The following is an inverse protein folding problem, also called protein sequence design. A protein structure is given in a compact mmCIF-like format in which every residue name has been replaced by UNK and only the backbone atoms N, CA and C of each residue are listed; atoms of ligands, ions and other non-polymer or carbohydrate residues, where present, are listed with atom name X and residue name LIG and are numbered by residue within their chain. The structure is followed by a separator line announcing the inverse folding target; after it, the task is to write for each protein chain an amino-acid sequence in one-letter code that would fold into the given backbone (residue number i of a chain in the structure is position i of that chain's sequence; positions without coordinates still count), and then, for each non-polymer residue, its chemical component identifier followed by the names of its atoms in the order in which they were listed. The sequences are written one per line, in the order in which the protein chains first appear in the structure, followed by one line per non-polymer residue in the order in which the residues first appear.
data_IF_252119855898
#
_entry.id   IF_252119855898
#
_cell.length_a   1.000
_cell.length_b   1.000
_cell.length_c   1.000
_cell.angle_alpha   90.00
_cell.angle_beta   90.00
_cell.angle_gamma   90.00
#
_symmetry.space_group_name_H-M   'P 1'
#
loop_
_entity.id
_entity.type
_entity.pdbx_description
1 polymer ?
#
# COMPACT_ATOMS: atom_id res chain seq x y z
N UNK A 1 -13.72 -10.15 8.79
CA UNK A 1 -13.24 -9.65 10.28
C UNK A 1 -12.57 -8.51 9.58
N UNK A 2 -12.39 -7.72 10.37
CA UNK A 2 -12.32 -5.93 10.14
C UNK A 2 -10.80 -5.84 9.83
N UNK A 3 -10.48 -5.34 8.83
CA UNK A 3 -8.85 -5.22 8.36
C UNK A 3 -8.09 -4.19 9.80
N UNK A 4 -6.87 -4.89 9.78
CA UNK A 4 -5.84 -3.49 10.90
C UNK A 4 -5.87 -2.57 9.65
N UNK A 5 -5.47 -1.61 10.31
CA UNK A 5 -5.42 -0.27 10.00
C UNK A 5 -3.90 0.56 10.09
N UNK A 6 -3.10 0.80 9.32
CA UNK A 6 -1.89 1.61 9.46
C UNK A 6 -2.23 2.89 9.05
N UNK A 7 -1.06 4.17 9.67
CA UNK A 7 -1.35 5.44 9.46
C UNK A 7 0.47 6.12 9.38
N UNK A 8 0.26 7.04 8.41
CA UNK A 8 1.64 7.88 8.62
C UNK A 8 0.79 9.01 8.47
N UNK A 9 1.81 10.11 9.09
CA UNK A 9 1.71 11.66 9.69
C UNK A 9 2.93 12.07 8.89
N UNK A 10 2.43 13.40 7.91
CA UNK A 10 3.67 14.15 8.03
C UNK A 10 4.49 14.94 9.16
N UNK A 11 6.19 14.97 9.33
CA UNK A 11 7.12 14.59 8.05
C UNK A 11 6.91 13.58 7.88
N UNK A 12 7.07 12.81 6.42
CA UNK A 12 7.15 11.23 6.26
C UNK A 12 9.05 11.39 6.23
N UNK A 13 8.81 10.19 6.66
CA UNK A 13 10.60 9.56 6.41
C UNK A 13 10.44 9.95 5.05
N UNK A 14 11.76 10.23 4.87
CA UNK A 14 12.46 10.10 3.35
C UNK A 14 12.55 8.59 2.94
N UNK A 15 12.67 8.87 1.35
CA UNK A 15 12.70 7.67 0.72
C UNK A 15 14.35 7.50 0.68
N UNK A 16 14.75 5.75 1.47
CA UNK A 16 16.00 5.68 1.75
C UNK A 16 16.27 4.19 0.98
N UNK A 17 15.42 3.78 0.01
CA UNK A 17 15.31 2.63 -0.95
C UNK A 17 14.85 3.30 -2.60
N UNK A 18 15.87 2.51 -3.44
CA UNK A 18 15.59 2.40 -5.20
C UNK A 18 15.50 1.56 -5.54
N UNK A 19 14.67 1.82 -6.49
CA UNK A 19 14.24 0.68 -7.35
C UNK A 19 15.60 -0.03 -7.79
N UNK A 20 15.55 -1.26 -8.47
CA UNK A 20 16.69 -2.46 -8.56
C UNK A 20 17.41 -1.76 -9.94
N UNK A 21 18.20 -1.86 -10.65
CA UNK A 21 18.72 -1.28 -11.88
C UNK A 21 17.96 -1.67 -13.43
N UNK A 22 17.82 -0.31 -14.03
CA UNK A 22 16.94 -0.63 -14.57
C UNK A 22 15.46 -0.83 -14.78
N UNK A 23 15.10 -1.06 -13.56
CA UNK A 23 13.61 -0.71 -12.80
C UNK A 23 13.14 0.65 -12.94
N UNK A 24 12.18 0.80 -13.55
CA UNK A 24 11.22 2.07 -13.45
C UNK A 24 10.13 2.42 -12.98
N UNK A 25 9.99 3.97 -12.22
CA UNK A 25 8.03 4.19 -12.13
C UNK A 25 7.38 4.44 -13.53
N UNK A 26 6.51 3.81 -13.98
CA UNK A 26 5.62 4.13 -14.71
C UNK A 26 4.32 4.50 -14.14
N UNK A 27 3.22 5.77 -15.03
CA UNK A 27 1.94 6.31 -14.20
C UNK A 27 1.11 5.17 -15.74
N UNK A 28 -0.41 5.09 -15.34
CA UNK A 28 -1.03 4.20 -15.61
C UNK A 28 -1.38 5.06 -16.61
N UNK A 29 -1.85 4.66 -18.12
CA UNK A 29 -2.33 5.33 -19.53
C UNK A 29 -3.50 5.38 -19.71
N UNK A 30 -4.40 4.29 -18.73
CA UNK A 30 -6.03 4.28 -19.23
C UNK A 30 -5.65 2.85 -20.44
N UNK A 31 -4.66 2.55 -21.42
CA UNK A 31 -4.20 1.80 -22.33
C UNK A 31 -4.98 0.56 -22.07
N UNK A 32 -5.47 -0.47 -23.00
CA UNK A 32 -5.96 -1.88 -23.11
C UNK A 32 -4.83 -2.63 -22.33
N UNK A 33 -3.53 -2.19 -22.46
CA UNK A 33 -2.26 -2.99 -22.41
C UNK A 33 -2.11 -2.60 -20.80
N UNK A 34 -2.10 -1.34 -20.37
CA UNK A 34 -1.86 -1.35 -18.86
C UNK A 34 -3.23 -1.86 -18.14
N UNK A 35 -4.63 -1.88 -19.02
CA UNK A 35 -5.26 -2.48 -17.84
C UNK A 35 -5.30 -4.30 -17.62
N UNK A 36 -4.94 -4.16 -18.85
CA UNK A 36 -4.43 -5.88 -19.12
C UNK A 36 -3.22 -6.15 -17.90
N UNK A 37 -2.21 -5.53 -17.69
CA UNK A 37 -0.99 -5.81 -17.26
C UNK A 37 -1.17 -5.31 -15.96
N UNK A 38 -2.05 -4.73 -15.46
CA UNK A 38 -2.78 -4.49 -13.96
C UNK A 38 -3.17 -5.70 -13.45
N UNK A 39 -4.00 -6.39 -14.13
CA UNK A 39 -4.98 -7.89 -14.07
C UNK A 39 -4.02 -9.04 -13.68
N UNK A 40 -3.05 -8.95 -14.76
CA UNK A 40 -1.83 -9.68 -14.70
C UNK A 40 -0.89 -9.78 -13.54
N UNK A 41 -0.78 -8.61 -12.69
CA UNK A 41 -0.22 -8.36 -11.84
C UNK A 41 -1.01 -9.10 -10.60
N UNK A 42 -2.63 -8.43 -10.45
CA UNK A 42 -3.26 -8.84 -9.57
C UNK A 42 -3.36 -10.44 -9.50
N UNK A 43 -3.12 -10.92 -10.51
CA UNK A 43 -3.19 -12.57 -10.65
C UNK A 43 -2.02 -13.25 -10.46
N UNK A 44 -1.15 -12.48 -10.71
CA UNK A 44 0.44 -13.43 -10.05
C UNK A 44 1.33 -13.10 -9.08
N UNK A 45 0.41 -12.50 -8.39
CA UNK A 45 0.86 -11.97 -6.83
C UNK A 45 0.69 -13.18 -6.04
N UNK A 46 1.26 -12.87 -4.81
CA UNK A 46 1.26 -14.02 -3.30
C UNK A 46 -0.19 -14.06 -3.14
N UNK A 47 -0.63 -13.43 -3.17
CA UNK A 47 -2.33 -13.50 -2.88
C UNK A 47 -3.30 -12.91 -3.78
N UNK A 48 -3.31 -13.62 -4.88
CA UNK A 48 -4.38 -13.13 -6.02
C UNK A 48 -5.63 -12.81 -5.71
N UNK A 49 -6.58 -12.21 -6.42
CA UNK A 49 -8.01 -11.95 -6.04
C UNK A 49 -8.51 -12.60 -6.71
N UNK A 50 -9.51 -13.15 -6.80
CA UNK A 50 -10.91 -14.02 -7.12
C UNK A 50 -11.16 -12.96 -8.76
N UNK A 51 -10.87 -13.41 -9.92
CA UNK A 51 -11.69 -12.93 -10.89
C UNK A 51 -11.38 -11.29 -11.29
N UNK A 52 -10.09 -11.42 -11.55
CA UNK A 52 -9.09 -10.07 -12.55
C UNK A 52 -10.28 -8.86 -12.71
N UNK A 53 -10.97 -9.39 -13.42
CA UNK A 53 -11.97 -8.06 -13.94
C UNK A 53 -13.25 -7.84 -12.85
N UNK A 54 -13.43 -8.42 -12.38
CA UNK A 54 -14.24 -8.38 -11.10
C UNK A 54 -13.44 -7.53 -10.49
N UNK A 55 -12.74 -8.17 -10.29
CA UNK A 55 -11.31 -6.74 -9.20
C UNK A 55 -10.99 -5.85 -9.70
N UNK A 56 -10.85 -5.18 -10.89
CA UNK A 56 -10.40 -3.93 -11.64
C UNK A 56 -11.53 -3.23 -11.17
N UNK A 57 -13.05 -3.67 -11.60
CA UNK A 57 -14.03 -2.74 -11.65
C UNK A 57 -14.51 -2.08 -10.79
N UNK A 58 -14.27 -3.34 -9.29
CA UNK A 58 -15.04 -3.22 -7.85
C UNK A 58 -13.56 -2.15 -7.02
N UNK A 59 -11.96 -2.45 -7.10
CA UNK A 59 -11.19 -1.37 -6.93
C UNK A 59 -10.12 -0.11 -7.89
N UNK A 60 -10.72 -0.24 -8.85
CA UNK A 60 -10.47 1.06 -9.76
C UNK A 60 -11.15 1.66 -10.18
N UNK A 61 -12.68 0.97 -11.21
CA UNK A 61 -13.54 1.77 -11.79
C UNK A 61 -14.88 2.50 -11.12
N UNK A 62 -14.80 1.86 -10.25
CA UNK A 62 -16.19 2.18 -8.96
C UNK A 62 -15.11 3.09 -7.69
N UNK A 63 -13.94 2.43 -7.89
CA UNK A 63 -13.98 2.85 -6.01
C UNK A 63 -13.72 4.48 -5.91
N UNK A 64 -14.11 4.60 -4.89
CA UNK A 64 -14.49 6.31 -4.79
C UNK A 64 -13.03 7.27 -4.89
N UNK A 65 -13.14 8.49 -5.30
CA UNK A 65 -12.05 9.38 -5.46
C UNK A 65 -10.72 9.06 -6.45
N UNK A 66 -10.94 7.68 -7.25
CA UNK A 66 -9.71 7.11 -7.80
C UNK A 66 -9.11 7.90 -8.98
N UNK A 67 -8.44 8.58 -9.04
CA UNK A 67 -7.97 9.27 -10.35
C UNK A 67 -6.96 8.35 -10.94
N UNK A 68 -7.56 7.50 -12.23
CA UNK A 68 -6.90 6.28 -12.88
C UNK A 68 -5.22 7.00 -13.39
N UNK A 69 -5.30 8.02 -14.16
CA UNK A 69 -3.60 8.48 -14.29
C UNK A 69 -2.88 9.22 -13.79
N UNK A 70 -3.59 9.60 -12.39
CA UNK A 70 -2.66 9.89 -11.33
C UNK A 70 -2.29 9.71 -10.17
N UNK A 71 -3.07 8.32 -9.89
CA UNK A 71 -3.04 7.62 -8.94
C UNK A 71 -2.30 5.99 -9.00
N UNK A 72 -2.61 5.22 -9.97
CA UNK A 72 -1.93 4.13 -10.12
C UNK A 72 -0.81 4.04 -10.69
N UNK A 73 0.28 3.41 -10.25
CA UNK A 73 2.01 3.24 -10.77
C UNK A 73 2.35 2.28 -10.79
N UNK A 74 2.60 1.83 -11.97
CA UNK A 74 3.68 0.50 -12.44
C UNK A 74 5.21 0.87 -11.90
N UNK A 75 5.57 -0.15 -11.53
CA UNK A 75 7.02 -0.90 -11.85
C UNK A 75 7.34 -1.91 -12.83
N UNK A 76 7.99 -0.64 -13.74
CA UNK A 76 8.70 -1.82 -14.92
C UNK A 76 10.09 -2.44 -14.70
N UNK A 77 10.17 -3.57 -15.01
CA UNK A 77 11.50 -4.14 -15.34
C UNK A 77 12.38 -3.49 -16.43
N UNK A 78 13.68 -4.07 -16.14
CA UNK A 78 14.37 -3.76 -17.87
C UNK A 78 13.94 -4.06 -19.17
N UNK A 79 12.63 -5.13 -19.39
CA UNK A 79 12.31 -5.97 -20.19
C UNK A 79 11.10 -5.23 -20.51
N UNK A 80 10.50 -4.15 -19.92
CA UNK A 80 9.68 -3.27 -20.41
C UNK A 80 8.07 -4.05 -19.68
N UNK A 81 8.34 -5.23 -18.51
CA UNK A 81 7.01 -5.19 -18.64
C UNK A 81 6.78 -5.11 -17.15
N UNK A 82 5.55 -4.59 -16.95
CA UNK A 82 4.29 -3.99 -15.72
C UNK A 82 4.80 -5.59 -14.43
N UNK A 83 5.48 -5.31 -13.36
CA UNK A 83 5.57 -6.17 -12.48
C UNK A 83 5.00 -5.66 -11.34
N UNK A 84 4.61 -4.51 -10.88
CA UNK A 84 3.88 -4.33 -10.02
C UNK A 84 3.21 -3.39 -9.78
N UNK A 85 2.39 -2.92 -8.90
CA UNK A 85 1.65 -1.81 -9.02
C UNK A 85 1.05 -1.15 -7.44
N UNK A 86 0.88 -0.12 -7.47
CA UNK A 86 0.63 0.55 -6.51
C UNK A 86 -0.52 1.79 -6.65
N UNK A 87 -1.36 1.78 -5.53
CA UNK A 87 -2.48 3.44 -6.19
C UNK A 87 -2.38 4.26 -5.24
N UNK A 88 -2.17 5.13 -5.24
CA UNK A 88 -2.24 6.68 -4.39
C UNK A 88 -3.33 7.17 -4.17
N UNK A 89 -4.39 7.38 -3.62
CA UNK A 89 -5.86 8.14 -3.44
C UNK A 89 -5.58 9.08 -2.66
N UNK A 90 -6.18 10.02 -2.73
CA UNK A 90 -6.44 11.43 -2.48
C UNK A 90 -7.82 11.88 -1.84
N UNK A 91 -8.06 11.48 -0.55
CA UNK A 91 -9.55 11.73 -0.67
C UNK A 91 -9.78 13.04 -0.42
N UNK A 92 -11.53 13.42 -0.48
CA UNK A 92 -11.75 14.75 -0.36
C UNK A 92 -11.29 15.75 0.51
N UNK A 93 -11.16 15.14 1.62
CA UNK A 93 -11.14 15.11 2.84
C UNK A 93 -9.98 15.74 3.28
N UNK A 94 -8.73 15.53 2.50
CA UNK A 94 -7.27 15.78 2.22
C UNK A 94 -6.61 14.19 3.04
N UNK A 95 -6.88 13.32 2.89
CA UNK A 95 -6.25 12.39 3.59
C UNK A 95 -5.68 11.23 2.20
N UNK A 96 -4.99 10.83 2.53
CA UNK A 96 -4.26 9.76 1.64
C UNK A 96 -4.03 8.69 1.87
N UNK A 97 -4.93 7.52 1.03
CA UNK A 97 -5.02 6.02 0.79
C UNK A 97 -4.45 5.37 0.17
N UNK A 98 -3.52 4.64 0.94
CA UNK A 98 -2.58 3.61 -0.36
C UNK A 98 -3.42 2.10 -0.61
N UNK A 99 -3.78 2.26 -1.60
CA UNK A 99 -3.99 1.05 -2.28
C UNK A 99 -3.73 0.18 -2.92
N UNK A 100 -4.35 -0.87 -3.73
CA UNK A 100 -3.63 -2.26 -3.93
C UNK A 100 -2.11 -2.59 -4.35
N UNK A 101 -1.17 -2.34 -3.54
CA UNK A 101 0.27 -2.48 -3.37
C UNK A 101 0.39 -4.04 -4.05
N UNK A 102 0.76 -4.30 -4.76
CA UNK A 102 1.36 -5.71 -5.53
C UNK A 102 2.31 -5.65 -6.30
N UNK A 103 2.98 -7.02 -6.34
CA UNK A 103 3.86 -7.58 -6.84
C UNK A 103 3.60 -9.12 -7.96
N UNK A 104 3.83 -9.06 -8.76
CA UNK A 104 4.25 -10.46 -9.40
C UNK A 104 4.97 -11.25 -8.29
N UNK A 105 4.86 -12.56 -8.15
CA UNK A 105 5.56 -13.55 -7.18
C UNK A 105 6.76 -13.32 -7.78
N UNK A 106 7.39 -13.76 -9.01
CA UNK A 106 8.57 -13.59 -9.83
C UNK A 106 9.33 -12.51 -9.48
N UNK A 107 8.66 -11.79 -9.43
CA UNK A 107 9.74 -10.34 -8.41
C UNK A 107 10.06 -10.61 -6.81
N UNK A 108 9.66 -11.40 -6.03
CA UNK A 108 9.60 -11.68 -4.71
C UNK A 108 11.30 -11.09 -4.52
N UNK A 109 11.71 -11.04 -2.99
CA UNK A 109 12.96 -10.68 -2.90
C UNK A 109 13.45 -9.52 -3.38
N UNK A 110 13.07 -8.40 -4.67
CA UNK A 110 13.87 -8.08 -4.86
C UNK A 110 13.40 -6.41 -4.21
N UNK A 111 12.79 -6.25 -3.31
CA UNK A 111 12.66 -5.19 -2.48
C UNK A 111 11.21 -3.84 -2.60
N UNK A 112 10.51 -4.64 -3.71
CA UNK A 112 9.90 -3.72 -4.40
C UNK A 112 8.59 -3.05 -3.76
N UNK A 113 8.09 -4.07 -2.89
CA UNK A 113 7.71 -3.68 -1.94
C UNK A 113 7.73 -2.63 -0.84
N UNK A 114 9.07 -2.10 -0.31
CA UNK A 114 9.53 -1.26 0.22
C UNK A 114 9.67 0.19 -0.83
N UNK A 115 10.12 0.04 -1.68
CA UNK A 115 10.27 0.75 -2.82
C UNK A 115 9.18 1.78 -2.61
N UNK A 116 7.90 0.62 -2.84
CA UNK A 116 6.43 1.33 -3.34
C UNK A 116 5.88 1.93 -2.00
N UNK A 117 6.26 0.89 -0.78
CA UNK A 117 5.54 1.82 0.39
C UNK A 117 6.08 3.45 0.71
N UNK A 118 7.64 3.70 0.32
CA UNK A 118 8.31 5.25 0.52
C UNK A 118 7.94 5.93 -0.60
N UNK A 119 7.73 4.98 -1.51
CA UNK A 119 7.18 6.28 -2.82
C UNK A 119 5.92 6.98 -2.95
N UNK A 120 5.10 5.94 -2.18
CA UNK A 120 3.22 7.00 -2.02
C UNK A 120 3.44 7.45 -0.93
N UNK A 121 4.65 7.72 -0.06
CA UNK A 121 4.37 8.22 1.02
C UNK A 121 5.22 9.95 0.60
N UNK A 122 6.17 10.06 -0.52
CA UNK A 122 6.74 10.67 -1.45
C UNK A 122 6.07 11.52 -2.20
N UNK A 123 4.49 10.29 -2.90
CA UNK A 123 4.03 11.05 -3.55
C UNK A 123 2.84 12.26 -2.68
N UNK A 124 2.45 11.72 -1.50
CA UNK A 124 1.66 12.43 -0.55
C UNK A 124 2.07 13.58 -0.39
N UNK A 125 3.55 13.27 0.03
CA UNK A 125 4.15 14.35 0.08
C UNK A 125 4.08 15.72 -0.80
N UNK A 126 4.13 15.55 -1.87
CA UNK A 126 4.50 16.34 -3.06
C UNK A 126 2.82 16.89 -3.48
N UNK A 127 1.70 15.89 -2.97
CA UNK A 127 0.52 16.61 -2.79
C UNK A 127 -0.09 17.73 -1.84
N UNK A 128 0.64 17.82 -0.67
CA UNK A 128 0.54 18.14 0.70
C UNK A 128 -0.19 17.66 1.56
N UNK A 129 -0.73 16.47 1.63
CA UNK A 129 -1.51 15.40 2.27
C UNK A 129 -0.38 15.32 3.43
N UNK A 130 -1.13 15.49 4.32
CA UNK A 130 -0.34 15.66 6.07
C UNK A 130 -0.76 14.11 6.45
N UNK A 131 -1.64 13.07 5.73
CA UNK A 131 -2.25 12.29 6.81
C UNK A 131 -2.53 10.83 6.16
N UNK A 132 -1.74 9.43 5.86
CA UNK A 132 -1.96 8.45 4.92
C UNK A 132 -1.83 7.69 5.63
N UNK A 133 -3.31 6.45 4.97
CA UNK A 133 -3.88 5.27 5.47
C UNK A 133 -3.74 4.30 4.60
N UNK A 134 -3.65 2.66 4.99
CA UNK A 134 -3.69 1.86 4.67
C UNK A 134 -4.19 0.69 5.53
N UNK A 135 -5.35 -0.04 4.90
CA UNK A 135 -5.44 -1.40 5.58
C UNK A 135 -4.90 -2.91 5.12
N UNK A 136 -4.37 -3.85 5.83
CA UNK A 136 -4.19 -5.17 5.80
C UNK A 136 -4.61 -6.22 6.59
N UNK A 137 -4.01 -7.09 6.32
CA UNK A 137 -5.06 -8.36 7.02
C UNK A 137 -3.34 -9.14 7.95
N UNK A 138 -3.69 -9.71 9.13
CA UNK A 138 -3.05 -10.17 9.90
C UNK A 138 -2.17 -10.99 9.49
N UNK A 139 -2.42 -11.81 8.74
CA UNK A 139 -1.67 -12.82 7.88
C UNK A 139 -0.32 -12.48 6.92
N UNK A 140 -0.37 -11.06 6.54
CA UNK A 140 0.16 -10.49 5.59
C UNK A 140 1.86 -9.73 6.36
N UNK A 141 2.01 -10.49 7.32
CA UNK A 141 3.25 -10.05 8.09
C UNK A 141 4.09 -9.43 7.31
N UNK A 142 4.93 -9.70 6.09
CA UNK A 142 5.57 -9.30 5.37
C UNK A 142 5.51 -7.88 4.52
N UNK A 143 3.97 -7.75 4.14
CA UNK A 143 3.17 -6.44 3.92
C UNK A 143 3.53 -5.30 5.02
N UNK A 144 3.16 -5.88 6.07
CA UNK A 144 3.24 -5.32 7.54
C UNK A 144 4.23 -4.72 7.86
N UNK A 145 5.69 -5.84 7.69
CA UNK A 145 7.16 -5.05 7.98
C UNK A 145 7.48 -3.88 7.41
N UNK A 146 6.81 -4.52 5.89
CA UNK A 146 7.25 -3.30 4.87
C UNK A 146 6.86 -1.83 5.13
N UNK A 147 5.34 -2.12 5.63
CA UNK A 147 4.90 -0.72 6.03
C UNK A 147 5.36 0.21 7.00
N UNK A 148 5.90 -0.73 8.02
CA UNK A 148 6.30 -0.45 9.43
C UNK A 148 7.99 0.28 8.76
N UNK A 149 8.62 -0.24 8.09
CA UNK A 149 10.25 0.20 7.55
C UNK A 149 9.89 1.42 6.95
N UNK A 150 8.68 1.47 6.10
CA UNK A 150 8.45 2.65 5.23
C UNK A 150 8.20 4.18 6.35
N UNK A 151 7.43 3.89 7.51
CA UNK A 151 7.13 5.24 8.42
C UNK A 151 5.83 4.82 8.95
N UNK A 152 5.03 3.98 8.29
CA UNK A 152 3.92 3.55 9.13
C UNK A 152 3.41 3.45 10.12
N UNK A 153 2.56 3.42 10.99
CA UNK A 153 2.59 3.13 12.25
C UNK A 153 1.20 2.30 12.57
N UNK A 154 1.07 1.24 13.40
CA UNK A 154 -0.46 0.58 14.03
C UNK A 154 -1.09 1.61 14.24
N UNK A 155 -2.36 1.59 13.96
CA UNK A 155 -3.78 2.02 14.40
C UNK A 155 -4.21 1.49 15.14
N UNK A 156 -4.14 1.47 16.75
CA UNK A 156 -4.91 1.51 17.84
C UNK A 156 -6.25 2.05 18.52
N UNK A 157 -7.06 1.43 19.26
CA UNK A 157 -7.87 1.95 20.05
C UNK A 157 -7.80 2.46 21.63
N UNK A 158 -8.54 3.32 21.72
CA UNK A 158 -8.14 3.27 23.10
C UNK A 158 -8.23 2.46 24.26
N UNK A 159 -9.44 1.69 24.24
CA UNK A 159 -10.02 0.65 24.94
C UNK A 159 -8.64 -0.58 24.74
N UNK A 160 -7.71 -0.58 26.38
CA UNK A 160 -6.93 -1.65 25.93
C UNK A 160 -7.34 -3.29 25.97
N UNK A 161 -8.36 -3.49 26.32
CA UNK A 161 -9.42 -4.65 25.41
C UNK A 161 -9.37 -5.31 24.58
N UNK A 162 -9.52 -4.03 23.61
CA UNK A 162 -10.29 -4.05 21.86
C UNK A 162 -9.55 -4.89 21.23
N UNK A 163 -10.26 -5.86 20.54
CA UNK A 163 -9.89 -6.87 19.93
C UNK A 163 -8.37 -6.70 18.84
N UNK A 164 -9.06 -5.66 17.95
CA UNK A 164 -7.45 -5.27 17.29
C UNK A 164 -6.32 -4.55 18.14
N UNK A 165 -6.63 -4.18 19.24
CA UNK A 165 -5.12 -3.86 19.89
C UNK A 165 -4.55 -5.20 20.58
N UNK A 166 -5.35 -6.09 20.66
CA UNK A 166 -4.77 -7.91 20.82
C UNK A 166 -4.38 -8.43 19.62
N UNK A 167 -4.78 -7.86 18.56
CA UNK A 167 -4.70 -8.75 16.90
C UNK A 167 -3.04 -8.04 16.62
N UNK A 168 -3.11 -6.41 16.94
CA UNK A 168 -1.74 -5.95 16.68
C UNK A 168 -0.68 -6.25 17.77
N UNK A 169 -0.80 -6.09 18.98
CA UNK A 169 0.11 -7.32 19.79
C UNK A 169 0.79 -8.50 19.57
N UNK A 170 -0.03 -9.38 18.92
CA UNK A 170 0.19 -10.77 17.83
C UNK A 170 1.27 -10.47 16.76
N UNK A 171 0.94 -9.98 15.94
CA UNK A 171 1.57 -9.20 15.06
C UNK A 171 2.53 -8.74 14.84
N UNK A 172 2.90 -7.73 15.89
CA UNK A 172 4.16 -6.85 16.37
C UNK A 172 4.90 -7.93 16.96
N UNK A 173 4.29 -8.93 18.08
CA UNK A 173 5.41 -9.54 18.56
C UNK A 173 5.96 -10.99 17.27
N UNK A 174 5.32 -11.23 16.46
CA UNK A 174 5.88 -12.03 15.57
C UNK A 174 7.03 -11.73 14.47
N UNK A 175 6.51 -10.20 14.10
CA UNK A 175 7.50 -9.66 13.54
C UNK A 175 9.17 -9.15 14.18
N UNK A 176 8.99 -9.52 15.77
CA UNK A 176 10.01 -9.18 15.95
C UNK A 176 9.73 -7.15 16.28
N UNK A 177 8.71 -6.83 16.56
CA UNK A 177 8.90 -5.00 16.24
C UNK A 177 8.09 -4.76 17.75
N UNK A 178 8.38 -5.63 19.07
CA UNK A 178 7.89 -4.76 20.14
C UNK A 178 7.77 -3.07 20.49
N UNK A 179 8.88 -1.97 20.04
CA UNK A 179 8.77 -1.16 20.63
C UNK A 179 8.22 -0.20 19.30
N UNK A 180 7.30 -0.54 18.57
CA UNK A 180 6.88 0.25 17.48
C UNK A 180 6.06 1.35 17.78
N UNK A 181 5.81 2.25 18.18
CA UNK A 181 5.06 3.36 17.95
C UNK A 181 3.52 3.07 17.34
N UNK A 182 2.18 3.44 17.97
CA UNK A 182 1.46 3.14 17.54
C UNK A 182 0.56 4.51 17.74
N UNK A 183 -0.43 4.94 16.62
CA UNK A 183 -1.30 5.69 16.64
C UNK A 183 -2.71 5.48 17.44
N UNK A 184 -3.18 6.33 18.29
CA UNK A 184 -4.20 5.71 18.51
C UNK A 184 -5.64 6.59 17.68
N UNK A 185 -6.10 5.70 17.24
CA UNK A 185 -7.75 6.00 16.16
C UNK A 185 -8.63 7.45 16.97
N UNK A 186 -8.69 8.68 16.09
CA UNK A 186 -9.30 9.53 16.31
C UNK A 186 -10.46 9.52 15.60
N UNK A 187 -11.62 10.79 15.31
CA UNK A 187 -13.02 11.01 14.73
C UNK A 187 -12.57 11.57 13.00
N UNK A 188 -11.17 11.50 13.12
CA UNK A 188 -10.97 12.13 11.59
C UNK A 188 -10.40 10.93 10.86
N UNK A 189 -10.88 9.61 11.61
CA UNK A 189 -9.80 8.18 10.46
C UNK A 189 -10.95 7.16 10.27
N UNK A 190 -12.49 8.08 10.30
CA UNK A 190 -13.53 7.35 10.13
C UNK A 190 -13.77 7.74 8.27
#
# INVERSE_FOLDING_TARGET
MEQLVMKALAPYKEMSRVLPEGYRFVNFDESEKDIADWKEIIMNSPAPLDGADSCYHLMIEIYPDVNKKEDIHFIENPFGERVATITTITHKDNSGYVHMVKAKESERGKGLGQVMAQYSLKIFAERGIDKVILTTDDFRLPAIKTYLDAGFSPLVYGEKDNEINKRWDKVLENLNYPQVVRLEKDESDE
#
